data_IF_314644488167
#
_entry.id   IF_314644488167
#
_cell.length_a   1.000
_cell.length_b   1.000
_cell.length_c   1.000
_cell.angle_alpha   90.00
_cell.angle_beta   90.00
_cell.angle_gamma   90.00
#
_symmetry.space_group_name_H-M   'P 1'
#
loop_
_entity.id
_entity.type
_entity.pdbx_description
1 polymer ?
#
# COMPACT_ATOMS: atom_id res chain seq x y z
N UNK A 1 9.12 -9.32 47.68
CA UNK A 1 7.96 -9.29 47.26
C UNK A 1 7.33 -7.70 46.33
N UNK A 2 7.84 -6.85 46.45
CA UNK A 2 7.50 -5.38 45.98
C UNK A 2 8.24 -5.29 45.00
N UNK A 3 8.96 -6.35 44.51
CA UNK A 3 10.06 -6.62 43.60
C UNK A 3 9.31 -7.02 41.98
N UNK A 4 8.52 -7.86 42.42
CA UNK A 4 7.40 -8.21 41.49
C UNK A 4 6.59 -7.66 40.94
N UNK A 5 6.20 -6.29 41.83
CA UNK A 5 5.07 -5.30 41.10
C UNK A 5 5.34 -4.97 40.23
N UNK A 6 6.70 -4.29 40.40
CA UNK A 6 7.88 -3.65 39.38
C UNK A 6 7.82 -4.47 38.66
N UNK A 7 8.24 -4.88 37.78
CA UNK A 7 8.60 -5.96 37.18
C UNK A 7 7.22 -5.96 35.86
N UNK A 8 6.03 -6.34 36.61
CA UNK A 8 4.28 -6.15 35.47
C UNK A 8 4.28 -5.31 34.95
N UNK A 9 4.74 -3.56 35.80
CA UNK A 9 4.38 -2.37 35.38
C UNK A 9 5.41 -2.45 33.79
N UNK A 10 6.79 -2.79 34.08
CA UNK A 10 7.48 -3.17 32.48
C UNK A 10 7.31 -3.55 31.58
N UNK A 11 6.86 -4.73 31.99
CA UNK A 11 6.54 -5.67 30.98
C UNK A 11 4.84 -5.56 30.31
N UNK A 12 4.20 -4.67 31.07
CA UNK A 12 2.96 -4.05 30.61
C UNK A 12 3.61 -3.21 29.22
N UNK A 13 4.47 -2.11 29.70
CA UNK A 13 4.58 -1.14 28.98
C UNK A 13 4.69 -1.42 27.48
N UNK A 14 5.64 -2.41 27.37
CA UNK A 14 6.19 -3.04 26.55
C UNK A 14 5.16 -3.65 25.41
N UNK A 15 4.08 -4.71 26.23
CA UNK A 15 2.88 -5.03 24.98
C UNK A 15 2.21 -3.78 24.07
N UNK A 16 2.25 -2.26 24.93
CA UNK A 16 1.41 -1.91 23.76
C UNK A 16 2.12 -1.61 22.86
N UNK A 17 3.75 -0.96 22.96
CA UNK A 17 4.71 -0.50 22.00
C UNK A 17 4.54 -1.39 20.47
N UNK A 18 4.57 -2.91 20.50
CA UNK A 18 4.91 -3.79 19.80
C UNK A 18 2.90 -4.11 18.60
N UNK A 19 2.13 -3.67 18.99
CA UNK A 19 0.81 -3.74 18.71
C UNK A 19 0.77 -2.21 18.00
N UNK A 20 1.05 -1.49 18.44
CA UNK A 20 0.80 -0.33 17.96
C UNK A 20 2.01 -0.16 16.32
N UNK A 21 3.15 -0.63 16.59
CA UNK A 21 3.33 -0.60 15.69
C UNK A 21 3.34 -1.41 14.34
N UNK A 22 2.80 -2.94 14.65
CA UNK A 22 2.32 -3.76 13.60
C UNK A 22 1.03 -3.09 13.26
N UNK A 23 0.49 -2.37 13.05
CA UNK A 23 -0.81 -2.35 13.08
C UNK A 23 -0.45 -1.38 11.86
N UNK A 24 0.71 -1.07 11.15
CA UNK A 24 0.86 -0.07 10.36
C UNK A 24 1.64 -0.84 8.92
N UNK A 25 1.76 -2.31 9.26
CA UNK A 25 2.57 -2.87 8.21
C UNK A 25 2.76 -2.63 6.97
N UNK A 26 2.87 -3.35 5.80
CA UNK A 26 3.35 -2.61 4.24
C UNK A 26 2.07 -2.13 3.81
N UNK A 27 2.25 -1.03 3.03
CA UNK A 27 1.50 -0.37 2.42
C UNK A 27 1.62 -0.45 1.01
N UNK A 28 0.87 -0.80 0.50
CA UNK A 28 0.49 -1.46 -1.32
C UNK A 28 -0.28 -0.58 -1.55
N UNK A 29 0.36 0.03 -2.73
CA UNK A 29 -0.56 1.17 -3.54
C UNK A 29 -0.70 0.60 -5.08
N UNK A 30 -1.20 0.79 -6.25
CA UNK A 30 -1.76 0.49 -7.81
C UNK A 30 -2.02 1.73 -8.19
N UNK A 31 -1.37 1.84 -8.97
CA UNK A 31 -1.43 3.63 -9.98
C UNK A 31 -2.13 2.37 -11.15
N UNK A 32 -3.45 2.98 -11.67
CA UNK A 32 -3.91 2.46 -12.97
C UNK A 32 -4.28 3.37 -13.51
N UNK A 33 -3.95 3.20 -15.15
CA UNK A 33 -4.76 4.63 -15.68
C UNK A 33 -5.29 3.13 -16.49
N UNK A 34 -6.34 4.23 -17.88
CA UNK A 34 -7.14 3.22 -18.20
C UNK A 34 -6.31 2.46 -19.55
N UNK A 35 -5.06 2.81 -19.89
CA UNK A 35 -4.89 2.14 -21.09
C UNK A 35 -3.62 2.61 -21.08
N UNK A 36 -2.99 2.27 -22.26
CA UNK A 36 -1.54 2.96 -22.41
C UNK A 36 -1.41 3.87 -23.04
N UNK A 37 -0.14 4.70 -23.03
CA UNK A 37 -0.51 6.07 -23.02
C UNK A 37 0.79 6.92 -22.81
N UNK A 38 1.87 7.53 -23.41
CA UNK A 38 2.62 8.45 -22.44
C UNK A 38 2.85 9.31 -21.56
N UNK A 39 1.46 9.55 -21.79
CA UNK A 39 0.74 10.57 -20.78
C UNK A 39 1.10 10.48 -19.42
N UNK A 40 0.81 8.93 -19.02
CA UNK A 40 1.10 8.58 -17.92
C UNK A 40 2.79 8.20 -17.37
N UNK A 41 3.46 8.17 -17.99
CA UNK A 41 4.74 7.86 -17.63
C UNK A 41 5.38 8.51 -16.84
N UNK A 42 4.63 9.61 -16.40
CA UNK A 42 5.23 9.92 -14.88
C UNK A 42 4.29 9.68 -13.79
N UNK A 43 3.54 8.81 -13.92
CA UNK A 43 2.71 8.45 -12.89
C UNK A 43 4.12 6.94 -12.24
N UNK A 44 4.75 6.54 -12.89
CA UNK A 44 5.15 5.45 -12.48
C UNK A 44 6.82 5.76 -11.72
N UNK A 45 6.99 7.02 -12.07
CA UNK A 45 8.33 7.86 -11.60
C UNK A 45 7.27 8.50 -9.93
N UNK A 46 5.92 9.00 -10.38
CA UNK A 46 5.90 9.52 -8.61
C UNK A 46 5.49 8.37 -7.96
N UNK A 47 4.76 7.17 -8.33
CA UNK A 47 5.03 6.14 -7.28
C UNK A 47 6.15 5.69 -6.76
N UNK A 48 7.21 5.95 -7.39
CA UNK A 48 8.38 5.62 -6.80
C UNK A 48 8.78 6.87 -5.43
N UNK A 49 8.36 8.25 -6.25
CA UNK A 49 8.82 9.07 -5.11
C UNK A 49 8.08 9.17 -4.18
N UNK A 50 6.78 8.56 -4.31
CA UNK A 50 5.72 8.36 -3.04
C UNK A 50 6.60 7.03 -2.32
N UNK A 51 6.75 6.53 -2.48
CA UNK A 51 6.99 4.89 -1.38
C UNK A 51 8.70 5.68 -0.84
N UNK A 52 9.24 6.64 -1.30
CA UNK A 52 10.90 7.01 -0.73
C UNK A 52 9.82 8.62 0.37
N UNK A 53 9.22 9.22 -0.27
CA UNK A 53 8.58 10.09 0.85
C UNK A 53 7.74 9.64 1.75
N UNK A 54 6.50 8.60 1.10
CA UNK A 54 5.69 8.75 2.65
C UNK A 54 6.19 7.13 3.48
N UNK A 55 7.49 6.48 3.04
CA UNK A 55 7.40 4.94 3.54
C UNK A 55 6.44 3.97 3.14
N UNK A 56 5.84 4.18 1.95
CA UNK A 56 5.07 3.06 1.34
C UNK A 56 5.25 1.43 0.99
N UNK A 57 5.03 0.72 1.32
CA UNK A 57 6.01 -0.51 0.83
C UNK A 57 5.93 -0.60 -0.81
N UNK A 58 4.81 -0.69 -1.77
CA UNK A 58 5.15 -0.50 -3.05
C UNK A 58 4.07 0.70 -3.44
N UNK A 59 4.42 1.28 -4.40
CA UNK A 59 3.32 1.76 -5.10
C UNK A 59 3.99 1.37 -7.04
N UNK A 60 2.79 0.57 -7.53
CA UNK A 60 2.86 0.00 -8.72
C UNK A 60 2.31 0.39 -9.25
N UNK A 61 2.79 0.90 -11.15
CA UNK A 61 1.91 1.47 -11.82
C UNK A 61 1.77 -0.25 -12.56
N UNK A 62 0.22 -0.17 -13.25
CA UNK A 62 0.00 -1.24 -13.43
C UNK A 62 -0.68 -0.84 -14.85
N UNK A 63 -0.50 -0.90 -15.84
CA UNK A 63 -1.67 -0.85 -17.22
C UNK A 63 -2.22 -1.95 -17.92
N UNK A 64 -3.23 -1.52 -17.80
CA UNK A 64 -4.54 -2.34 -18.79
C UNK A 64 -3.76 -2.53 -20.59
N UNK A 65 -3.74 -3.55 -20.90
CA UNK A 65 -3.22 -3.86 -22.14
C UNK A 65 -3.96 -2.84 -23.49
N UNK A 66 -4.99 -2.70 -23.77
CA UNK A 66 -5.89 -1.72 -24.35
C UNK A 66 -6.79 -0.63 -23.31
N UNK A 67 -7.30 0.22 -24.10
CA UNK A 67 -8.37 0.79 -23.70
C UNK A 67 -9.52 0.62 -23.61
N UNK A 68 -9.90 -0.27 -22.32
CA UNK A 68 -11.06 -0.89 -22.90
C UNK A 68 -11.44 -1.11 -20.97
N UNK A 69 -12.58 -1.03 -20.40
CA UNK A 69 -13.36 -0.73 -19.24
C UNK A 69 -12.94 -2.31 -18.76
N UNK A 70 -13.24 -3.00 -19.47
CA UNK A 70 -13.65 -4.66 -19.06
C UNK A 70 -12.28 -4.71 -18.79
N UNK A 71 -10.89 -4.82 -19.41
CA UNK A 71 -9.52 -5.00 -18.95
C UNK A 71 -9.41 -4.32 -17.80
N UNK A 72 -10.32 -3.08 -17.61
CA UNK A 72 -9.20 -1.87 -16.43
C UNK A 72 -10.06 -2.89 -15.59
N UNK A 73 -10.91 -3.37 -15.24
CA UNK A 73 -12.09 -3.73 -14.14
C UNK A 73 -10.97 -5.07 -13.51
N UNK A 74 -11.09 -6.22 -14.53
CA UNK A 74 -10.16 -7.20 -14.36
C UNK A 74 -9.08 -7.12 -13.76
N UNK A 75 -8.21 -6.05 -14.38
CA UNK A 75 -6.71 -5.67 -13.17
C UNK A 75 -7.31 -5.16 -12.10
N UNK A 76 -7.97 -4.20 -11.83
CA UNK A 76 -8.10 -3.29 -10.37
C UNK A 76 -8.84 -4.85 -9.73
N UNK A 77 -9.41 -5.52 -9.82
CA UNK A 77 -10.01 -6.75 -9.10
C UNK A 77 -8.73 -7.93 -8.60
N UNK A 78 -7.96 -8.04 -9.66
CA UNK A 78 -7.01 -8.63 -9.24
C UNK A 78 -6.06 -7.95 -8.63
N UNK A 79 -5.51 -6.70 -8.57
CA UNK A 79 -4.87 -5.98 -7.32
C UNK A 79 -5.42 -6.30 -6.31
N UNK A 80 -6.58 -5.87 -6.14
CA UNK A 80 -7.50 -5.93 -4.90
C UNK A 80 -7.10 -7.45 -4.47
N UNK A 81 -7.37 -8.58 -4.98
CA UNK A 81 -7.03 -10.03 -4.53
C UNK A 81 -5.54 -9.84 -3.72
N UNK A 82 -5.07 -9.34 -4.63
CA UNK A 82 -3.07 -9.26 -4.21
C UNK A 82 -3.23 -8.76 -3.30
N UNK A 83 -3.49 -8.10 -2.15
CA UNK A 83 -3.69 -7.38 -1.30
C UNK A 83 -3.60 -5.99 -1.75
N UNK A 84 -3.87 -5.22 -2.23
CA UNK A 84 -3.50 -4.31 -2.61
C UNK A 84 -4.49 -3.17 -1.40
N UNK A 85 -3.65 -2.08 -0.94
CA UNK A 85 -4.59 -1.18 0.09
C UNK A 85 -5.52 -0.54 -0.71
N UNK A 86 -4.96 0.34 -1.57
CA UNK A 86 -5.14 1.02 -2.62
C UNK A 86 -4.90 1.42 -4.07
N UNK A 87 -6.08 1.54 -4.79
CA UNK A 87 -5.89 1.77 -5.83
C UNK A 87 -6.16 3.31 -6.49
N UNK A 88 -5.14 3.49 -7.15
CA UNK A 88 -5.84 4.87 -8.24
C UNK A 88 -5.79 4.86 -9.29
N UNK A 89 -7.25 5.26 -9.68
CA UNK A 89 -7.64 5.07 -11.06
C UNK A 89 -7.94 6.24 -12.08
N UNK A 90 -7.17 5.87 -13.17
CA UNK A 90 -7.98 6.84 -14.44
C UNK A 90 -8.67 6.16 -14.78
N UNK A 91 -10.01 6.68 -15.23
CA UNK A 91 -11.34 5.73 -15.85
C UNK A 91 -10.59 5.71 -17.08
N UNK A 92 -10.74 4.68 -17.84
CA UNK A 92 -10.70 4.68 -18.88
C UNK A 92 -11.99 4.74 -19.87
#
# INVERSE_FOLDING_TARGET
MKKFIIFLTSFFALLVSPVFAGGHGVTKVALVPGGPHPYFAAWEQAGLDAVKDFGLGKADYRVPAEWDLSQQNELIESLVGQGYNAVLVFPG
#
